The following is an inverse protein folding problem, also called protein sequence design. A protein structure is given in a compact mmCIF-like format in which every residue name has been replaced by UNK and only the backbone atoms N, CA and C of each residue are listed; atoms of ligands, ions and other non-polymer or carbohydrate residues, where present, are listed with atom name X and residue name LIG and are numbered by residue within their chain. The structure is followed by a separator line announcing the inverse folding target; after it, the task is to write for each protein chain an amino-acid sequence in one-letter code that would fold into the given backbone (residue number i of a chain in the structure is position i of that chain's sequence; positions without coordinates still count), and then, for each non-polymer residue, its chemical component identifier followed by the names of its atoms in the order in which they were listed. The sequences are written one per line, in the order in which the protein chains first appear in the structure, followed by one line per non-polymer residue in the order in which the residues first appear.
data_IF_076917462859
#
_entry.id   IF_076917462859
#
_cell.length_a   1.000
_cell.length_b   1.000
_cell.length_c   1.000
_cell.angle_alpha   90.00
_cell.angle_beta   90.00
_cell.angle_gamma   90.00
#
_symmetry.space_group_name_H-M   'P 1'
#
loop_
_entity.id
_entity.type
_entity.pdbx_description
1 polymer ?
#
# COMPACT_ATOMS: atom_id res chain seq x y z
N UNK A 1 2.69 23.66 27.21
CA UNK A 1 1.05 23.55 27.37
C UNK A 1 0.19 23.01 26.58
N UNK A 2 -0.73 22.06 26.67
CA UNK A 2 -1.20 21.13 25.42
C UNK A 2 -2.00 22.37 24.02
N UNK A 3 -1.72 22.13 23.13
CA UNK A 3 -2.11 22.86 21.75
C UNK A 3 -3.79 21.92 21.46
N UNK A 4 -4.64 22.38 21.40
CA UNK A 4 -5.96 22.23 21.49
C UNK A 4 -6.79 22.50 19.96
N UNK A 5 -6.69 21.50 19.07
CA UNK A 5 -7.45 21.51 17.32
C UNK A 5 -8.74 20.95 18.23
N UNK A 6 -9.45 20.95 16.93
CA UNK A 6 -11.06 20.16 16.89
C UNK A 6 -10.65 19.07 16.51
N UNK A 7 -9.65 18.49 15.81
CA UNK A 7 -9.28 17.42 15.04
C UNK A 7 -7.97 17.25 14.74
N UNK A 8 -7.37 15.75 15.60
CA UNK A 8 -5.75 15.42 15.43
C UNK A 8 -6.18 14.01 14.39
N UNK A 9 -5.24 14.24 13.21
CA UNK A 9 -4.78 13.29 12.45
C UNK A 9 -3.46 12.65 12.76
N UNK A 10 -3.53 11.20 12.55
CA UNK A 10 -2.38 10.45 12.66
C UNK A 10 -2.08 9.75 11.80
N UNK A 11 -0.81 10.76 11.18
CA UNK A 11 -0.19 9.88 9.50
C UNK A 11 -0.67 10.66 8.84
N UNK A 12 -0.03 10.99 7.62
CA UNK A 12 0.10 11.53 6.29
C UNK A 12 0.02 10.51 5.06
N UNK A 13 -0.34 9.72 5.28
CA UNK A 13 -0.32 8.63 4.58
C UNK A 13 -2.12 9.11 3.67
N UNK A 14 -2.55 8.23 2.60
CA UNK A 14 -3.68 8.34 1.55
C UNK A 14 -5.24 8.62 3.07
N UNK A 15 -5.55 7.86 3.90
CA UNK A 15 -6.85 8.14 4.68
C UNK A 15 -6.23 9.33 5.41
N UNK A 16 -5.13 9.38 6.43
CA UNK A 16 -4.99 10.76 6.77
C UNK A 16 -5.06 12.23 6.25
N UNK A 17 -4.35 12.43 5.15
CA UNK A 17 -4.81 13.14 4.17
C UNK A 17 -6.31 13.25 3.55
N UNK A 18 -6.61 12.28 3.55
CA UNK A 18 -7.88 12.57 3.11
C UNK A 18 -8.76 13.01 4.17
N UNK A 19 -8.83 12.57 5.35
CA UNK A 19 -9.32 12.84 7.01
C UNK A 19 -9.14 14.08 6.59
N UNK A 20 -7.85 14.63 7.22
CA UNK A 20 -7.76 16.24 7.54
C UNK A 20 -8.40 17.38 6.36
N UNK A 21 -8.04 16.67 4.95
CA UNK A 21 -8.54 17.59 3.86
C UNK A 21 -10.20 17.69 3.97
N UNK A 22 -10.66 16.87 4.80
CA UNK A 22 -12.38 16.61 4.32
C UNK A 22 -12.24 17.37 5.78
N UNK A 23 -12.02 17.33 6.51
CA UNK A 23 -12.28 18.10 7.90
C UNK A 23 -12.07 19.73 7.87
N UNK A 24 -10.58 20.14 7.30
CA UNK A 24 -10.28 21.44 6.99
C UNK A 24 -11.33 21.72 6.02
N UNK A 25 -11.99 21.58 4.85
CA UNK A 25 -12.85 21.87 4.39
C UNK A 25 -14.36 22.50 4.92
N UNK A 26 -14.52 21.35 5.71
CA UNK A 26 -15.85 21.86 6.57
C UNK A 26 -15.48 22.80 7.75
N UNK A 27 -14.41 23.47 7.80
CA UNK A 27 -13.96 24.62 8.71
C UNK A 27 -13.48 24.12 10.12
N UNK A 28 -13.39 23.18 10.07
CA UNK A 28 -12.60 22.07 11.26
C UNK A 28 -11.21 22.99 11.77
N UNK A 29 -10.77 23.52 12.59
CA UNK A 29 -9.25 23.15 13.19
C UNK A 29 -8.91 22.25 13.31
N UNK A 30 -7.83 21.36 11.99
CA UNK A 30 -7.24 20.62 12.26
C UNK A 30 -5.49 20.75 12.13
N UNK A 31 -4.96 19.65 12.76
CA UNK A 31 -3.33 18.80 13.00
C UNK A 31 -3.45 18.07 12.49
N UNK A 32 -2.84 17.73 11.33
CA UNK A 32 -2.28 16.28 10.76
C UNK A 32 -0.59 16.25 11.05
N UNK A 33 -0.30 15.16 11.79
CA UNK A 33 0.59 14.91 12.20
C UNK A 33 1.41 13.70 11.47
N UNK A 34 2.52 13.74 10.80
CA UNK A 34 3.53 12.53 10.34
C UNK A 34 4.80 12.30 10.37
N UNK A 35 5.55 10.99 10.70
CA UNK A 35 6.94 10.94 11.37
C UNK A 35 7.64 10.88 10.33
N UNK A 36 7.45 10.95 9.37
CA UNK A 36 8.41 11.20 8.27
C UNK A 36 8.65 12.78 7.99
N UNK A 37 9.32 12.95 7.22
CA UNK A 37 9.82 14.40 6.25
C UNK A 37 8.84 14.66 4.97
N UNK A 38 7.97 13.88 4.93
CA UNK A 38 7.48 13.60 3.69
C UNK A 38 6.03 13.17 3.90
N UNK A 39 5.11 13.63 3.02
CA UNK A 39 3.19 12.88 3.43
C UNK A 39 3.12 11.89 2.16
N UNK A 40 1.98 10.85 2.05
CA UNK A 40 1.90 10.13 0.84
C UNK A 40 1.82 8.58 1.80
N UNK A 41 2.59 8.38 2.50
CA UNK A 41 3.29 7.14 3.01
C UNK A 41 3.58 6.70 2.11
N UNK A 42 3.33 4.89 1.83
CA UNK A 42 3.80 4.37 0.17
C UNK A 42 3.39 4.72 -0.58
N UNK A 43 2.54 5.74 -0.83
CA UNK A 43 1.76 6.28 -1.93
C UNK A 43 2.57 7.71 -2.77
N UNK A 44 4.16 7.58 -2.50
CA UNK A 44 4.62 8.63 -2.97
C UNK A 44 5.80 8.33 -4.48
N UNK A 45 6.14 9.45 -4.70
CA UNK A 45 7.02 9.39 -6.11
C UNK A 45 8.34 9.84 -5.83
N UNK A 46 9.00 9.10 -6.46
CA UNK A 46 10.82 9.40 -5.73
C UNK A 46 11.19 9.77 -7.02
N UNK A 47 12.25 10.48 -6.98
CA UNK A 47 13.39 11.03 -8.27
C UNK A 47 14.94 10.50 -7.82
N UNK A 48 15.04 10.36 -9.20
CA UNK A 48 16.58 10.04 -9.54
C UNK A 48 16.85 9.50 -10.44
N UNK A 49 18.20 10.40 -11.41
CA UNK A 49 18.81 9.92 -12.71
C UNK A 49 17.75 10.93 -13.49
N UNK A 50 17.41 12.06 -13.19
CA UNK A 50 16.31 12.43 -13.99
C UNK A 50 15.05 11.85 -14.17
N UNK A 51 15.01 11.11 -13.44
CA UNK A 51 13.45 9.89 -13.96
C UNK A 51 12.29 10.21 -12.57
N UNK A 52 11.60 10.40 -12.67
CA UNK A 52 10.16 9.99 -11.30
C UNK A 52 9.93 8.62 -11.37
N UNK A 53 9.69 8.20 -10.41
CA UNK A 53 9.12 6.52 -10.15
C UNK A 53 8.35 6.33 -9.22
N UNK A 54 7.46 5.70 -8.68
CA UNK A 54 6.31 5.76 -7.61
C UNK A 54 7.39 4.92 -6.96
N UNK A 55 7.02 4.59 -5.13
CA UNK A 55 7.63 3.61 -4.33
C UNK A 55 6.90 2.31 -4.33
N UNK A 56 7.37 1.69 -5.53
CA UNK A 56 6.56 0.40 -6.07
C UNK A 56 5.48 0.93 -7.04
N UNK A 57 4.64 -0.54 -7.58
CA UNK A 57 3.79 -0.34 -8.34
C UNK A 57 2.06 0.15 -7.55
N UNK A 58 1.76 1.03 -7.43
CA UNK A 58 0.46 1.28 -6.48
C UNK A 58 -1.09 2.11 -7.96
N UNK A 59 -1.40 1.23 -8.18
CA UNK A 59 -2.63 1.68 -8.96
C UNK A 59 -3.56 2.00 -7.87
N UNK A 60 -4.49 3.24 -8.24
CA UNK A 60 -5.62 3.76 -7.23
C UNK A 60 -6.47 3.25 -7.11
N UNK A 61 -6.92 2.39 -7.87
CA UNK A 61 -8.43 1.71 -8.08
C UNK A 61 -9.45 2.66 -7.96
N UNK A 62 -9.20 4.13 -8.97
CA UNK A 62 -10.24 5.10 -9.19
C UNK A 62 -11.42 4.56 -10.38
N UNK A 63 -12.61 4.52 -10.52
CA UNK A 63 -13.29 3.95 -10.90
C UNK A 63 -14.75 4.88 -11.34
N UNK A 64 -14.53 5.85 -10.34
CA UNK A 64 -15.83 6.65 -10.54
C UNK A 64 -15.20 7.97 -10.85
N UNK A 65 -16.41 8.48 -12.18
CA UNK A 65 -16.09 9.51 -13.02
C UNK A 65 -15.81 10.48 -11.80
N UNK A 66 -16.64 10.85 -10.94
CA UNK A 66 -16.80 11.99 -9.74
C UNK A 66 -15.32 12.20 -9.23
N UNK A 67 -14.62 10.84 -8.83
CA UNK A 67 -13.84 10.78 -7.94
C UNK A 67 -12.41 11.33 -8.68
N UNK A 68 -12.50 10.90 -10.28
CA UNK A 68 -11.69 11.49 -11.29
C UNK A 68 -11.48 12.56 -11.34
N UNK A 69 -12.34 13.20 -11.33
CA UNK A 69 -12.86 15.34 -11.62
C UNK A 69 -11.71 15.49 -10.43
N UNK A 70 -12.30 14.73 -9.14
CA UNK A 70 -12.30 15.42 -7.76
C UNK A 70 -10.40 15.43 -7.72
N UNK A 71 -10.23 14.52 -8.32
CA UNK A 71 -8.27 14.70 -8.00
C UNK A 71 -7.72 15.54 -9.19
N UNK A 72 -8.63 15.98 -10.41
CA UNK A 72 -7.84 16.77 -11.12
C UNK A 72 -8.13 17.99 -10.60
N UNK A 73 -9.30 18.21 -10.58
CA UNK A 73 -9.86 19.19 -9.63
C UNK A 73 -8.53 19.94 -8.56
N UNK A 74 -8.25 18.82 -7.46
CA UNK A 74 -7.47 19.01 -6.59
C UNK A 74 -6.07 19.22 -6.59
N UNK A 75 -5.39 18.25 -7.94
CA UNK A 75 -4.00 18.14 -8.29
C UNK A 75 -3.71 19.61 -9.44
N UNK A 76 -4.76 19.92 -9.99
CA UNK A 76 -4.94 21.16 -11.41
C UNK A 76 -3.70 20.33 -12.58
N UNK A 77 -4.33 19.18 -12.19
CA UNK A 77 -3.81 17.98 -13.51
C UNK A 77 -4.55 17.49 -14.00
N UNK A 78 -4.08 16.86 -15.08
CA UNK A 78 -4.95 15.97 -15.59
C UNK A 78 -5.13 14.22 -14.73
N UNK A 79 -5.47 13.28 -14.97
CA UNK A 79 -6.01 11.95 -14.27
C UNK A 79 -5.56 11.33 -16.23
N UNK A 80 -4.53 10.22 -15.99
CA UNK A 80 -4.35 9.42 -17.68
C UNK A 80 -5.00 7.79 -17.29
N UNK A 81 -5.60 7.59 -18.39
CA UNK A 81 -6.32 6.47 -18.28
C UNK A 81 -5.05 5.53 -18.89
N UNK A 82 -4.44 4.19 -18.05
CA UNK A 82 -3.84 3.45 -18.37
C UNK A 82 -4.53 2.29 -19.03
N UNK A 83 -5.01 1.79 -20.03
CA UNK A 83 -5.67 0.85 -20.80
C UNK A 83 -4.58 -0.80 -20.97
N UNK A 84 -5.30 -1.65 -20.64
CA UNK A 84 -4.48 -3.08 -20.34
C UNK A 84 -3.51 -2.90 -19.53
N UNK A 85 -3.19 -2.29 -17.80
CA UNK A 85 -2.25 -2.11 -17.43
C UNK A 85 -1.46 -3.01 -16.83
N UNK A 86 -2.25 -4.42 -16.82
CA UNK A 86 -1.47 -5.69 -16.10
C UNK A 86 -1.69 -7.11 -16.99
N UNK A 87 -0.11 -7.82 -16.94
CA UNK A 87 -0.15 -8.79 -17.34
C UNK A 87 0.35 -10.31 -16.60
N UNK A 88 0.75 -11.14 -16.77
CA UNK A 88 1.55 -11.98 -16.52
C UNK A 88 2.32 -13.08 -17.09
N UNK A 89 3.36 -13.43 -16.45
CA UNK A 89 4.13 -14.58 -17.29
C UNK A 89 3.51 -16.10 -17.24
N UNK A 90 3.09 -16.56 -18.13
CA UNK A 90 2.50 -17.80 -18.82
C UNK A 90 3.39 -18.15 -19.52
N UNK A 91 3.91 -19.84 -19.35
CA UNK A 91 4.80 -20.63 -19.71
C UNK A 91 6.33 -19.87 -21.25
N UNK A 92 6.64 -19.20 -20.22
CA UNK A 92 7.58 -18.29 -20.56
C UNK A 92 7.58 -16.89 -21.40
N UNK A 93 6.07 -16.60 -21.75
CA UNK A 93 5.47 -15.76 -22.39
C UNK A 93 4.64 -14.55 -21.47
N UNK A 94 4.50 -13.33 -21.47
CA UNK A 94 3.87 -12.18 -21.38
C UNK A 94 2.90 -12.26 -21.71
N UNK A 95 1.56 -12.38 -20.96
CA UNK A 95 0.03 -12.50 -21.57
C UNK A 95 -0.67 -11.67 -20.76
N UNK A 96 -1.84 -10.86 -21.68
CA UNK A 96 -2.08 -9.89 -20.92
C UNK A 96 -3.36 -10.66 -19.50
N UNK A 97 -3.75 -9.36 -18.64
CA UNK A 97 -4.50 -10.03 -17.55
C UNK A 97 -4.29 -10.53 -16.33
N UNK A 98 -4.07 -10.82 -15.25
CA UNK A 98 -3.63 -11.09 -13.48
C UNK A 98 -3.88 -12.90 -14.03
N UNK A 99 -3.18 -13.20 -13.03
CA UNK A 99 -3.45 -15.06 -12.65
C UNK A 99 -5.10 -15.57 -12.70
N UNK A 100 -5.30 -14.49 -11.86
CA UNK A 100 -6.74 -14.94 -11.22
C UNK A 100 -7.91 -14.28 -12.57
N UNK A 101 -7.70 -13.67 -13.33
CA UNK A 101 -8.76 -12.99 -14.17
C UNK A 101 -8.84 -14.12 -15.44
N UNK A 102 -8.45 -15.01 -15.34
CA UNK A 102 -9.15 -16.67 -16.48
C UNK A 102 -9.27 -17.37 -15.36
N UNK A 103 -10.24 -16.74 -14.38
CA UNK A 103 -11.16 -17.68 -13.80
C UNK A 103 -12.24 -18.41 -14.29
N UNK A 104 -12.96 -19.84 -14.50
CA UNK A 104 -14.14 -20.57 -14.85
C UNK A 104 -15.05 -19.98 -14.10
N UNK A 105 -15.65 -20.17 -15.46
CA UNK A 105 -16.78 -19.46 -14.98
C UNK A 105 -17.77 -20.09 -14.40
N UNK A 106 -17.81 -21.67 -14.73
CA UNK A 106 -18.20 -22.80 -13.69
C UNK A 106 -17.42 -23.40 -12.92
N UNK A 107 -16.84 -23.46 -12.16
CA UNK A 107 -15.79 -24.53 -11.61
C UNK A 107 -16.79 -25.72 -11.33
N UNK A 108 -15.97 -27.32 -11.66
CA UNK A 108 -16.97 -28.19 -10.85
C UNK A 108 -16.30 -29.18 -9.68
N UNK A 109 -15.34 -28.52 -9.17
CA UNK A 109 -14.32 -28.99 -8.11
C UNK A 109 -13.92 -28.15 -7.39
N UNK A 110 -15.18 -27.21 -7.01
CA UNK A 110 -15.43 -26.15 -5.99
C UNK A 110 -14.89 -27.36 -4.52
N UNK A 111 -14.15 -25.99 -3.69
CA UNK A 111 -14.43 -27.40 -1.76
C UNK A 111 -14.47 -26.01 -0.84
N UNK A 112 -15.18 -26.61 0.23
CA UNK A 112 -15.85 -25.72 1.17
C UNK A 112 -15.08 -24.67 1.46
N UNK A 113 -15.14 -23.25 1.90
CA UNK A 113 -14.54 -22.28 2.65
C UNK A 113 -14.22 -22.54 4.05
N UNK A 114 -13.43 -22.63 4.60
CA UNK A 114 -12.52 -23.26 5.87
C UNK A 114 -12.05 -22.17 6.52
N UNK A 115 -12.46 -20.54 6.02
CA UNK A 115 -11.42 -19.77 6.58
C UNK A 115 -10.06 -19.19 6.29
N UNK A 116 -9.84 -20.69 5.70
CA UNK A 116 -8.31 -20.19 4.63
C UNK A 116 -8.34 -19.94 3.45
N UNK A 117 -6.91 -19.20 3.07
CA UNK A 117 -7.22 -18.30 1.55
C UNK A 117 -7.54 -19.65 0.75
N UNK A 118 -6.83 -21.03 1.10
CA UNK A 118 -7.32 -22.06 0.50
C UNK A 118 -8.43 -22.47 -0.03
N UNK A 119 -9.15 -22.52 0.90
CA UNK A 119 -10.68 -22.91 1.79
C UNK A 119 -11.76 -21.82 0.46
N UNK A 120 -11.17 -20.28 0.48
CA UNK A 120 -12.16 -19.14 -0.07
C UNK A 120 -11.90 -19.17 -1.73
N UNK A 121 -10.37 -19.34 -1.87
CA UNK A 121 -10.32 -19.43 -3.17
C UNK A 121 -10.94 -20.61 -3.91
N UNK A 122 -10.73 -22.04 -3.33
CA UNK A 122 -11.19 -22.85 -3.75
C UNK A 122 -13.18 -23.05 -4.33
N UNK A 123 -13.62 -22.62 -3.26
CA UNK A 123 -15.00 -22.69 -2.99
C UNK A 123 -15.08 -21.37 -4.03
N UNK A 124 -14.67 -20.22 -4.53
CA UNK A 124 -15.04 -19.46 -5.82
C UNK A 124 -14.88 -19.82 -7.09
N UNK A 125 -13.13 -20.71 -7.29
CA UNK A 125 -12.80 -20.71 -8.77
C UNK A 125 -12.09 -22.25 -8.91
N UNK A 126 -12.42 -22.92 -8.18
CA UNK A 126 -12.12 -24.12 -7.94
C UNK A 126 -10.84 -24.81 -7.50
N UNK A 127 -10.88 -25.97 -7.14
CA UNK A 127 -9.12 -26.25 -6.87
C UNK A 127 -8.93 -26.30 -7.42
N UNK A 128 -8.72 -26.76 -9.03
CA UNK A 128 -7.86 -27.24 -10.09
C UNK A 128 -7.40 -26.04 -10.31
N UNK A 129 -7.70 -24.84 -10.50
CA UNK A 129 -7.49 -23.26 -11.44
C UNK A 129 -6.52 -22.71 -9.70
N UNK A 130 -7.42 -22.78 -8.73
CA UNK A 130 -6.50 -22.42 -7.46
C UNK A 130 -5.21 -23.06 -7.69
N UNK A 131 -5.09 -23.98 -7.62
CA UNK A 131 -3.40 -24.80 -7.28
C UNK A 131 -2.80 -24.94 -8.59
N UNK A 132 -3.31 -24.68 -9.78
CA UNK A 132 -1.85 -24.84 -10.85
C UNK A 132 -1.81 -23.12 -11.04
N UNK A 133 -2.76 -22.36 -11.36
CA UNK A 133 -2.52 -21.20 -11.70
C UNK A 133 -2.75 -20.30 -10.64
N UNK A 134 -3.44 -19.93 -9.79
CA UNK A 134 -3.34 -19.23 -9.00
C UNK A 134 -2.10 -18.89 -7.87
N UNK A 135 -2.20 -20.82 -6.68
CA UNK A 135 -1.50 -20.63 -5.83
C UNK A 135 0.50 -20.41 -6.22
N UNK A 136 0.78 -21.13 -7.52
CA UNK A 136 2.18 -20.37 -7.39
C UNK A 136 2.48 -19.18 -7.46
N UNK A 137 1.61 -18.05 -7.81
CA UNK A 137 2.05 -16.76 -7.22
C UNK A 137 1.65 -16.06 -6.17
N UNK A 138 0.42 -15.92 -5.76
CA UNK A 138 0.05 -15.49 -4.69
C UNK A 138 0.87 -16.58 -3.08
N UNK A 139 1.68 -17.55 -3.34
CA UNK A 139 2.45 -18.34 -2.44
C UNK A 139 3.69 -17.90 -2.67
N UNK A 140 4.43 -17.22 -3.70
CA UNK A 140 5.55 -16.76 -4.16
C UNK A 140 5.27 -15.42 -3.39
N UNK A 141 4.04 -14.41 -3.53
CA UNK A 141 4.27 -13.50 -2.69
C UNK A 141 3.88 -13.56 -1.40
N UNK A 142 3.17 -14.31 -0.84
CA UNK A 142 3.03 -14.06 0.32
C UNK A 142 4.25 -15.11 1.35
N UNK A 143 4.57 -15.80 0.97
CA UNK A 143 6.03 -16.86 1.58
C UNK A 143 5.34 -18.07 2.18
N UNK A 144 3.91 -18.01 2.01
CA UNK A 144 3.44 -18.77 3.11
C UNK A 144 2.25 -19.97 2.29
N UNK A 145 1.99 -21.24 2.69
CA UNK A 145 0.85 -22.25 2.18
C UNK A 145 -0.17 -21.58 1.95
N UNK A 146 -1.25 -21.26 1.04
CA UNK A 146 -2.33 -20.77 0.98
C UNK A 146 -3.68 -21.14 2.24
N UNK A 147 -3.24 -22.28 2.53
CA UNK A 147 -4.24 -22.97 3.87
C UNK A 147 -3.72 -22.80 5.13
N UNK A 148 -2.65 -21.91 5.36
CA UNK A 148 -2.43 -21.32 6.68
C UNK A 148 -2.37 -19.89 6.72
N UNK A 149 -2.57 -19.16 5.32
CA UNK A 149 -3.29 -17.88 5.47
C UNK A 149 -4.31 -17.42 5.46
N UNK A 150 -5.72 -16.58 6.37
CA UNK A 150 -6.69 -16.53 6.48
C UNK A 150 -7.10 -15.98 5.22
N UNK A 151 -8.68 -16.47 4.79
CA UNK A 151 -9.34 -16.33 3.88
C UNK A 151 -9.70 -14.76 3.36
N UNK A 152 -9.46 -13.51 4.22
CA UNK A 152 -8.95 -12.38 4.50
C UNK A 152 -8.33 -11.52 2.97
N UNK A 153 -6.99 -12.22 3.31
CA UNK A 153 -5.94 -12.35 2.24
C UNK A 153 -6.64 -12.71 0.85
N UNK A 154 -7.38 -13.61 0.39
CA UNK A 154 -8.11 -14.17 -0.81
C UNK A 154 -9.47 -12.74 -1.25
N UNK A 155 -9.68 -12.27 0.05
CA UNK A 155 -10.90 -11.93 -0.32
C UNK A 155 -10.56 -10.03 -0.67
N UNK A 156 -9.53 -9.97 -0.79
CA UNK A 156 -8.50 -8.33 -0.82
C UNK A 156 -8.55 -8.39 -2.36
N UNK A 157 -7.91 -9.83 -2.85
CA UNK A 157 -7.79 -9.93 -4.35
C UNK A 157 -8.98 -10.37 -4.90
N UNK A 158 -10.03 -10.28 -4.63
CA UNK A 158 -11.31 -10.24 -5.07
C UNK A 158 -11.84 -9.02 -5.18
N UNK A 159 -12.04 -8.09 -4.86
CA UNK A 159 -12.17 -6.51 -4.86
C UNK A 159 -11.16 -5.93 -5.76
N UNK A 160 -9.84 -6.57 -5.68
CA UNK A 160 -8.55 -6.20 -6.91
C UNK A 160 -9.18 -6.14 -8.53
N UNK A 161 -10.12 -7.72 -8.30
CA UNK A 161 -10.48 -8.45 -9.61
C UNK A 161 -11.24 -7.44 -10.48
N UNK A 162 -12.49 -6.58 -9.45
CA UNK A 162 -13.63 -5.85 -10.01
C UNK A 162 -13.00 -4.70 -10.98
N UNK A 163 -11.66 -4.71 -10.92
CA UNK A 163 -10.91 -3.38 -11.70
C UNK A 163 -11.19 -3.18 -13.10
N UNK A 164 -12.12 -2.16 -13.88
CA UNK A 164 -12.03 -2.64 -15.34
C UNK A 164 -10.90 -3.05 -15.92
N UNK A 165 -10.47 -3.40 -17.75
CA UNK A 165 -9.85 -3.25 -17.91
C UNK A 165 -8.74 -2.02 -18.02
N UNK A 166 -8.49 -0.99 -17.47
CA UNK A 166 -7.87 -0.16 -17.32
C UNK A 166 -8.00 0.11 -15.56
N UNK A 167 -7.28 2.05 -15.59
CA UNK A 167 -7.08 2.56 -14.44
C UNK A 167 -6.77 3.91 -14.60
N UNK A 168 -7.11 4.81 -13.69
CA UNK A 168 -6.73 6.15 -13.71
C UNK A 168 -5.71 6.51 -13.20
N UNK A 169 -4.46 7.27 -13.14
CA UNK A 169 -3.55 7.35 -12.78
C UNK A 169 -3.22 8.94 -13.09
N UNK A 170 -2.56 9.56 -11.90
CA UNK A 170 -2.62 10.93 -11.65
C UNK A 170 -1.48 11.30 -12.33
N UNK A 171 -0.99 12.49 -13.42
CA UNK A 171 0.21 13.13 -14.07
C UNK A 171 1.07 13.08 -13.20
N UNK A 172 2.78 12.83 -13.14
CA UNK A 172 3.31 12.95 -12.64
C UNK A 172 3.23 11.90 -11.11
N UNK A 173 3.00 10.90 -11.25
CA UNK A 173 3.32 10.07 -10.05
C UNK A 173 2.21 9.68 -9.06
N UNK A 174 1.90 8.74 -8.49
CA UNK A 174 1.29 8.55 -7.36
C UNK A 174 0.67 9.81 -6.36
N UNK A 175 2.39 10.21 -6.26
CA UNK A 175 2.58 11.18 -5.21
C UNK A 175 2.32 12.54 -5.48
N UNK A 176 1.66 13.16 -6.73
CA UNK A 176 1.34 13.92 -7.10
C UNK A 176 0.03 14.86 -6.42
N UNK A 177 -0.89 13.36 -6.39
CA UNK A 177 -2.13 13.61 -5.34
C UNK A 177 -2.14 13.23 -4.39
N UNK A 178 -1.38 13.29 -3.49
CA UNK A 178 -1.00 13.12 -1.75
C UNK A 178 -0.10 14.49 -1.97
N UNK A 179 0.87 15.15 -2.53
CA UNK A 179 1.09 16.27 -2.16
C UNK A 179 -0.02 17.08 -2.39
N UNK A 180 -0.79 17.21 -3.27
CA UNK A 180 -1.81 17.97 -3.59
C UNK A 180 -3.12 18.23 -2.56
N UNK A 181 -3.23 16.84 -1.79
CA UNK A 181 -4.25 16.95 -0.45
C UNK A 181 -3.51 17.56 0.75
N UNK A 182 -2.04 17.44 0.74
CA UNK A 182 -1.66 18.07 1.63
C UNK A 182 -1.72 19.67 1.71
N UNK A 183 -0.93 20.31 0.48
CA UNK A 183 -1.32 21.28 0.13
C UNK A 183 -3.23 22.17 0.13
N UNK A 184 -3.86 21.09 -0.36
CA UNK A 184 -5.20 21.28 -0.10
C UNK A 184 -5.37 21.33 1.28
N UNK A 185 -4.92 20.84 2.87
CA UNK A 185 -5.07 20.86 3.78
C UNK A 185 -4.96 22.23 4.18
N UNK A 186 -3.22 22.73 4.03
CA UNK A 186 -2.81 24.13 4.51
C UNK A 186 -3.83 25.08 3.56
N UNK A 187 -4.14 24.90 2.48
CA UNK A 187 -4.96 26.12 1.97
C UNK A 187 -6.15 26.15 2.44
N UNK A 188 -6.84 25.24 3.16
CA UNK A 188 -7.97 25.43 3.95
C UNK A 188 -7.72 25.62 5.41
N UNK A 189 -6.58 26.28 6.03
CA UNK A 189 -6.16 26.56 7.16
C UNK A 189 -5.91 25.42 8.30
N UNK A 190 -5.38 24.31 7.82
CA UNK A 190 -5.40 22.99 8.91
C UNK A 190 -3.91 23.05 8.29
N UNK A 191 -3.08 22.08 9.36
CA UNK A 191 -1.87 22.81 10.32
C UNK A 191 -1.04 20.77 9.89
N UNK A 192 -0.05 20.83 8.46
CA UNK A 192 0.41 19.51 8.29
C UNK A 192 1.83 19.54 9.18
N UNK A 193 2.27 18.60 9.86
CA UNK A 193 3.26 18.54 10.74
C UNK A 193 4.12 17.14 10.21
N UNK A 194 5.28 17.74 9.36
CA UNK A 194 6.23 16.21 9.16
C UNK A 194 7.58 16.15 10.27
N UNK A 195 8.37 14.95 10.57
CA UNK A 195 9.54 15.37 11.30
C UNK A 195 8.43 14.76 12.52
N UNK A 196 7.11 14.26 13.08
CA UNK A 196 6.58 15.08 14.12
C UNK A 196 5.69 13.11 14.42
N UNK A 197 6.72 12.16 14.87
CA UNK A 197 6.17 11.28 14.91
C UNK A 197 5.19 10.83 16.28
N UNK A 198 4.06 9.79 16.68
CA UNK A 198 3.81 10.03 17.53
C UNK A 198 3.88 8.73 18.95
N UNK A 199 4.51 9.48 19.45
CA UNK A 199 5.10 8.38 20.72
C UNK A 199 4.20 8.18 21.86
N UNK A 200 3.38 8.86 22.76
CA UNK A 200 2.15 8.19 23.48
C UNK A 200 0.98 8.72 23.18
N UNK A 201 -0.31 8.05 23.23
CA UNK A 201 -1.75 8.30 23.38
C UNK A 201 -1.70 8.08 24.56
N UNK A 202 -2.35 8.87 25.05
CA UNK A 202 -2.82 9.52 26.49
C UNK A 202 -3.80 9.03 26.44
N UNK A 203 -4.81 7.88 27.72
CA UNK A 203 -6.40 8.06 28.05
C UNK A 203 -6.99 7.61 29.12
N UNK A 204 -7.91 8.00 30.05
CA UNK A 204 -8.63 7.99 30.69
C UNK A 204 -9.79 7.59 30.79
N UNK A 205 -10.32 7.00 31.87
CA UNK A 205 -12.07 6.11 32.06
C UNK A 205 -12.17 6.03 30.47
N UNK A 206 -11.65 5.20 29.89
CA UNK A 206 -12.43 4.95 28.44
C UNK A 206 -12.28 6.09 27.61
N UNK A 207 -11.91 7.10 27.44
CA UNK A 207 -11.94 8.45 26.62
C UNK A 207 -10.34 8.93 26.82
N UNK A 208 -9.57 8.76 25.18
CA UNK A 208 -8.98 9.50 24.52
C UNK A 208 -8.41 10.93 25.60
N UNK A 209 -7.14 11.47 26.02
CA UNK A 209 -7.02 12.60 26.39
C UNK A 209 -6.22 13.27 25.89
N UNK A 210 -4.93 12.97 24.75
CA UNK A 210 -3.90 13.66 24.26
C UNK A 210 -3.10 12.52 23.52
N UNK A 211 -2.29 13.00 22.41
CA UNK A 211 -1.52 12.44 22.05
C UNK A 211 -0.08 13.62 22.36
N UNK A 212 1.11 12.29 22.51
CA UNK A 212 2.12 13.08 22.89
C UNK A 212 3.09 12.89 21.64
N UNK A 213 3.87 13.49 20.81
CA UNK A 213 4.54 13.50 19.48
C UNK A 213 5.95 13.88 19.29
N UNK A 214 6.48 13.59 19.06
CA UNK A 214 7.99 13.79 19.26
C UNK A 214 8.99 15.04 17.96
N UNK A 215 10.13 14.35 17.65
CA UNK A 215 10.71 15.10 16.63
C UNK A 215 10.73 16.66 16.40
N UNK A 216 10.82 17.07 15.33
CA UNK A 216 10.53 18.79 15.01
C UNK A 216 9.69 19.52 15.55
N UNK A 217 8.16 18.48 15.57
CA UNK A 217 7.29 19.33 16.64
C UNK A 217 6.87 18.76 18.42
N UNK A 218 8.06 18.55 19.02
CA UNK A 218 7.50 18.07 20.33
C UNK A 218 6.51 18.72 21.24
N UNK A 219 5.45 17.55 21.63
CA UNK A 219 4.51 18.07 22.39
C UNK A 219 3.59 17.18 22.44
N UNK A 220 2.44 17.75 23.56
CA UNK A 220 1.35 17.17 23.23
C UNK A 220 -0.23 18.00 23.13
N UNK A 221 -0.91 17.15 21.85
CA UNK A 221 -2.10 17.93 21.29
C UNK A 221 -3.01 17.10 22.31
N UNK A 222 -3.86 18.19 22.05
CA UNK A 222 -5.32 17.37 22.70
C UNK A 222 -6.96 18.37 21.67
N UNK A 223 -7.63 17.30 21.15
CA UNK A 223 -8.98 17.32 20.53
C UNK A 223 -9.61 16.86 21.21
N UNK A 224 -11.13 17.07 20.81
CA UNK A 224 -12.00 16.22 21.13
C UNK A 224 -12.10 14.84 20.25
N UNK A 225 -11.80 15.06 19.00
CA UNK A 225 -11.78 13.99 18.31
C UNK A 225 -10.10 13.67 17.31
N UNK A 226 -9.28 12.75 17.80
CA UNK A 226 -8.66 12.06 17.01
C UNK A 226 -9.20 10.94 15.96
N UNK A 227 -8.40 10.93 15.18
CA UNK A 227 -8.51 10.41 13.70
C UNK A 227 -6.93 9.67 13.83
N UNK A 228 -6.96 8.23 13.76
CA UNK A 228 -5.94 7.17 13.67
C UNK A 228 -6.03 7.02 12.61
N UNK A 229 -5.01 6.81 11.33
CA UNK A 229 -4.32 6.57 10.14
C UNK A 229 -2.88 5.79 9.99
N UNK A 230 -2.57 5.56 11.15
CA UNK A 230 -1.28 5.19 11.33
C UNK A 230 -1.34 3.49 11.73
N UNK A 231 -0.44 2.51 11.92
CA UNK A 231 -0.83 1.28 12.52
C UNK A 231 -1.13 1.40 13.95
N UNK A 232 -2.57 1.10 14.14
CA UNK A 232 -3.25 0.90 15.75
C UNK A 232 -2.33 0.43 16.69
N UNK A 233 -1.76 -0.80 15.96
CA UNK A 233 -0.92 -1.86 16.74
C UNK A 233 0.23 -0.80 17.79
N UNK A 234 0.70 0.06 16.81
CA UNK A 234 1.90 0.95 17.55
C UNK A 234 1.30 2.16 18.48
N UNK A 235 0.31 2.50 17.75
CA UNK A 235 -0.40 2.83 19.00
C UNK A 235 -1.02 2.45 19.93
N UNK A 236 -1.79 1.59 20.18
CA UNK A 236 -1.88 0.53 21.28
C UNK A 236 -0.80 0.47 22.35
N UNK A 237 0.57 -0.10 21.34
CA UNK A 237 1.83 -0.21 22.35
C UNK A 237 2.42 0.73 23.11
N UNK A 238 2.05 2.09 22.64
CA UNK A 238 2.41 3.73 23.15
C UNK A 238 1.19 4.05 23.97
N UNK A 239 0.35 3.16 24.70
CA UNK A 239 -0.63 3.79 25.41
C UNK A 239 -0.24 3.92 26.65
N UNK A 240 -1.13 5.19 28.17
CA UNK A 240 -0.56 5.57 28.79
C UNK A 240 -2.25 6.42 29.36
N UNK A 241 -2.78 5.00 30.56
CA UNK A 241 -1.89 4.27 30.95
C UNK A 241 -1.86 2.63 29.90
N UNK A 242 -0.59 1.70 30.29
CA UNK A 242 -0.81 0.50 29.39
C UNK A 242 -2.09 -0.13 28.94
N UNK A 243 -2.30 -0.53 27.63
CA UNK A 243 -3.35 -1.21 27.54
C UNK A 243 -3.49 -2.09 27.99
N UNK A 244 -4.08 -3.43 28.18
CA UNK A 244 -4.88 -4.24 29.03
C UNK A 244 -3.38 -5.48 28.40
N UNK A 245 -3.34 -6.32 29.21
CA UNK A 245 -2.22 -7.46 29.00
C UNK A 245 -3.14 -8.29 27.64
N UNK A 246 -1.78 -9.23 26.86
CA UNK A 246 -2.37 -9.94 25.59
C UNK A 246 -3.67 -9.44 24.35
N UNK A 247 -3.21 -7.82 24.38
CA UNK A 247 -3.95 -7.38 23.39
C UNK A 247 -2.83 -7.21 21.96
N UNK A 248 -1.40 -6.93 22.34
CA UNK A 248 -0.21 -6.89 21.77
C UNK A 248 0.24 -8.17 21.58
N UNK A 249 -0.03 -9.07 20.20
CA UNK A 249 0.40 -10.21 20.28
C UNK A 249 1.84 -10.00 18.57
N UNK A 250 2.65 -11.31 18.45
CA UNK A 250 3.35 -11.01 17.34
C UNK A 250 2.86 -11.31 16.30
N UNK A 251 2.88 -10.40 15.35
CA UNK A 251 2.06 -10.53 13.89
C UNK A 251 3.61 -11.18 12.67
N UNK A 252 4.09 -12.03 12.12
CA UNK A 252 4.91 -12.20 10.98
C UNK A 252 4.66 -11.28 9.81
N UNK A 253 5.66 -10.22 9.00
CA UNK A 253 5.84 -9.18 9.04
C UNK A 253 6.35 -9.29 7.46
N UNK A 254 5.81 -9.79 5.81
CA UNK A 254 6.36 -9.77 4.55
C UNK A 254 7.71 -8.44 3.94
N UNK A 255 8.61 -8.93 4.19
CA UNK A 255 9.50 -8.21 3.54
C UNK A 255 9.37 -7.66 2.21
N UNK A 256 9.55 -6.46 1.60
CA UNK A 256 9.50 -6.03 0.02
C UNK A 256 11.18 -5.70 0.16
N UNK A 257 12.14 -5.80 -1.17
CA UNK A 257 13.20 -5.05 -1.76
C UNK A 257 12.32 -4.17 -2.96
N UNK A 258 12.51 -3.27 -3.24
CA UNK A 258 12.36 -2.52 -4.52
C UNK A 258 13.46 -2.09 -4.96
N UNK A 259 13.79 -2.86 -6.61
CA UNK A 259 15.09 -2.70 -6.94
C UNK A 259 14.33 -2.12 -8.43
N UNK A 260 15.06 -0.50 -8.50
CA UNK A 260 14.70 0.37 -9.96
C UNK A 260 16.21 0.11 -10.56
N UNK A 261 15.40 -0.35 -11.70
CA UNK A 261 16.83 -0.29 -13.11
C UNK A 261 16.72 0.79 -14.28
N UNK A 262 17.21 1.43 -14.30
CA UNK A 262 17.07 2.75 -15.59
C UNK A 262 18.13 2.09 -16.55
N UNK A 263 17.05 2.16 -18.08
CA UNK A 263 17.86 2.25 -19.34
C UNK A 263 17.79 3.51 -20.32
N UNK A 264 18.41 3.29 -20.61
CA UNK A 264 18.70 3.96 -22.39
C UNK A 264 17.85 3.33 -23.72
N UNK A 265 16.90 2.89 -23.09
CA UNK A 265 15.49 2.40 -24.09
C UNK A 265 14.49 2.63 -23.52
N UNK A 266 13.12 2.50 -25.22
CA UNK A 266 12.05 3.51 -25.18
C UNK A 266 11.44 2.91 -23.67
N UNK A 267 11.26 1.18 -23.81
CA UNK A 267 10.69 0.39 -23.16
C UNK A 267 11.61 -1.26 -23.48
N UNK A 268 10.78 -1.65 -21.76
CA UNK A 268 11.80 -3.21 -22.31
C UNK A 268 10.38 -4.25 -22.60
N UNK A 269 8.88 -3.80 -22.17
CA UNK A 269 7.53 -4.83 -22.52
C UNK A 269 6.82 -3.42 -23.47
N UNK A 270 5.40 -4.05 -23.20
CA UNK A 270 4.41 -3.31 -23.48
C UNK A 270 3.33 -3.34 -22.38
N UNK A 271 3.83 -3.64 -21.43
CA UNK A 271 2.81 -4.13 -20.15
C UNK A 271 3.58 -2.78 -19.20
N UNK A 272 2.46 -2.14 -18.52
CA UNK A 272 2.67 -1.48 -17.61
C UNK A 272 2.96 -2.48 -15.89
N UNK A 273 2.71 -3.70 -16.25
CA UNK A 273 2.85 -4.06 -15.19
C UNK A 273 2.78 -5.71 -14.87
N UNK A 274 3.67 -6.60 -14.36
CA UNK A 274 3.70 -8.04 -15.13
C UNK A 274 3.70 -8.44 -13.65
N UNK A 275 2.93 -9.74 -13.41
CA UNK A 275 2.50 -10.81 -12.55
C UNK A 275 4.06 -12.03 -12.99
N UNK A 276 4.86 -12.30 -11.83
CA UNK A 276 5.72 -13.69 -12.48
C UNK A 276 5.93 -14.63 -11.30
N UNK A 277 4.99 -15.66 -11.29
CA UNK A 277 4.98 -16.94 -10.45
C UNK A 277 6.19 -17.36 -10.97
N UNK A 278 6.98 -17.65 -11.31
CA UNK A 278 8.26 -18.27 -11.78
C UNK A 278 9.19 -18.16 -10.49
N UNK A 279 9.70 -18.99 -9.43
CA UNK A 279 10.26 -18.68 -8.41
C UNK A 279 11.78 -18.91 -8.64
N UNK A 280 12.35 -19.15 -10.09
CA UNK A 280 13.82 -18.62 -10.28
C UNK A 280 14.19 -16.99 -10.52
N UNK A 281 13.07 -16.64 -10.69
CA UNK A 281 12.92 -14.95 -10.63
C UNK A 281 13.13 -14.33 -9.50
N UNK A 282 13.89 -13.54 -8.68
CA UNK A 282 13.91 -13.47 -7.62
C UNK A 282 12.61 -12.19 -7.45
N UNK A 283 11.98 -11.47 -8.23
CA UNK A 283 10.62 -10.51 -8.26
C UNK A 283 8.94 -11.63 -8.83
N UNK A 284 8.48 -11.32 -7.72
CA UNK A 284 6.95 -11.64 -7.84
C UNK A 284 6.06 -10.57 -9.25
N UNK A 285 6.74 -9.05 -9.01
CA UNK A 285 5.97 -7.91 -9.70
C UNK A 285 6.83 -7.11 -10.46
N UNK A 286 7.29 -6.83 -11.77
CA UNK A 286 7.51 -5.48 -11.93
C UNK A 286 6.51 -4.53 -12.88
N UNK A 287 6.93 -3.52 -12.63
CA UNK A 287 6.09 -2.24 -12.88
C UNK A 287 7.14 -1.19 -14.14
N UNK A 288 6.66 -0.95 -14.93
CA UNK A 288 7.63 -0.09 -16.40
C UNK A 288 6.49 1.21 -16.63
N UNK A 289 7.25 2.20 -15.45
CA UNK A 289 6.23 3.59 -15.46
C UNK A 289 6.42 4.27 -16.41
N UNK A 290 7.27 4.39 -17.34
CA UNK A 290 6.90 5.08 -18.84
C UNK A 290 5.73 4.34 -19.13
N UNK A 291 4.82 3.30 -19.03
CA UNK A 291 3.42 3.16 -19.45
C UNK A 291 2.24 3.38 -18.48
N UNK A 292 3.19 4.03 -17.11
CA UNK A 292 2.07 4.59 -16.08
C UNK A 292 1.95 5.71 -16.26
N UNK A 293 2.84 6.83 -16.73
CA UNK A 293 3.12 8.24 -17.31
C UNK A 293 4.63 9.02 -18.15
N UNK A 294 4.16 8.87 -19.46
CA UNK A 294 5.21 9.08 -20.05
C UNK A 294 5.82 10.37 -19.66
N UNK A 295 5.55 10.91 -19.04
CA UNK A 295 6.31 12.52 -18.37
C UNK A 295 6.88 12.31 -16.75
N UNK A 296 7.08 11.21 -16.08
CA UNK A 296 7.93 10.40 -15.47
C UNK A 296 9.23 10.32 -15.87
N UNK A 297 9.32 9.90 -17.03
CA UNK A 297 10.70 9.40 -17.67
C UNK A 297 11.06 9.98 -18.99
N UNK A 298 12.23 10.51 -18.62
CA UNK A 298 12.78 11.58 -19.97
C UNK A 298 12.71 10.34 -21.38
N UNK A 299 12.13 10.88 -22.47
CA UNK A 299 12.23 10.25 -23.95
C UNK A 299 13.79 9.55 -24.22
N UNK A 300 13.33 8.18 -24.83
CA UNK A 300 14.40 7.24 -25.26
C UNK A 300 14.92 6.12 -24.10
N UNK A 301 14.30 6.64 -22.78
CA UNK A 301 14.57 5.88 -21.20
C UNK A 301 13.40 5.22 -20.87
N UNK A 302 13.87 4.20 -20.11
CA UNK A 302 12.87 3.84 -19.21
C UNK A 302 12.74 3.51 -17.78
N UNK A 303 12.50 3.20 -17.23
CA UNK A 303 12.30 3.09 -15.82
C UNK A 303 11.33 1.90 -15.12
N UNK A 304 12.65 0.64 -14.69
CA UNK A 304 11.85 -0.48 -13.96
C UNK A 304 11.64 -0.76 -12.43
N UNK A 305 10.37 -0.96 -11.88
CA UNK A 305 10.83 -1.47 -10.50
C UNK A 305 10.46 -3.17 -10.39
N UNK A 306 11.41 -3.88 -10.10
CA UNK A 306 10.75 -5.07 -9.68
C UNK A 306 10.87 -5.16 -7.95
N UNK A 307 9.15 -5.72 -7.72
CA UNK A 307 9.27 -6.10 -6.34
C UNK A 307 9.53 -7.71 -6.13
N UNK A 308 10.84 -7.42 -4.97
CA UNK A 308 11.64 -8.99 -4.29
C UNK A 308 10.83 -8.89 -2.89
N UNK A 309 9.93 -10.15 -3.11
CA UNK A 309 9.15 -10.35 -1.45
C UNK A 309 10.03 -11.31 -1.06
N UNK A 310 10.20 -11.35 0.37
CA UNK A 310 10.76 -11.63 1.03
C UNK A 310 10.29 -12.03 2.12
N UNK A 311 11.91 -12.54 3.55
CA UNK A 311 11.78 -12.18 4.69
C UNK A 311 12.82 -11.73 4.96
N UNK A 312 13.06 -10.63 6.01
CA UNK A 312 13.85 -9.68 6.16
C UNK A 312 14.53 -10.78 7.09
N UNK A 313 15.38 -11.85 6.65
CA UNK A 313 16.49 -13.09 7.52
C UNK A 313 17.57 -13.36 6.89
N UNK A 314 18.60 -13.92 7.70
CA UNK A 314 19.67 -14.32 6.49
C UNK A 314 19.26 -16.15 6.04
N UNK A 315 18.21 -16.35 6.42
CA UNK A 315 17.68 -17.43 5.58
C UNK A 315 17.12 -16.97 4.05
N UNK A 316 16.56 -15.97 3.87
CA UNK A 316 15.83 -15.85 2.81
C UNK A 316 17.33 -15.79 1.64
N UNK A 317 16.75 -16.04 0.07
CA UNK A 317 17.41 -16.38 -0.36
C UNK A 317 18.05 -14.69 -1.35
N UNK A 318 17.33 -13.88 -1.05
CA UNK A 318 17.42 -12.64 -1.86
C UNK A 318 17.50 -11.26 -0.47
N UNK A 319 17.22 -11.45 0.73
CA UNK A 319 17.32 -10.49 1.33
C UNK A 319 18.51 -10.99 1.61
N UNK A 320 20.08 -11.88 2.01
CA UNK A 320 20.95 -11.21 2.89
C UNK A 320 22.01 -10.30 1.12
N UNK A 321 21.68 -10.67 0.17
CA UNK A 321 22.58 -9.77 -1.10
C UNK A 321 22.36 -8.50 -0.59
N UNK A 322 23.54 -7.79 -1.34
CA UNK A 322 23.89 -6.63 -1.14
C UNK A 322 23.05 -5.83 -2.61
N UNK A 323 23.07 -4.61 -2.63
CA UNK A 323 21.96 -3.77 -3.56
C UNK A 323 22.39 -4.26 -4.72
N UNK A 324 23.71 -4.14 -4.98
CA UNK A 324 24.42 -4.43 -6.62
C UNK A 324 24.01 -5.89 -7.04
N UNK A 325 24.40 -7.16 -6.53
CA UNK A 325 24.14 -8.49 -6.28
C UNK A 325 22.74 -8.60 -6.77
N UNK A 326 21.41 -8.31 -5.78
CA UNK A 326 20.05 -8.14 -5.97
C UNK A 326 19.92 -7.44 -6.84
N UNK A 327 20.30 -6.39 -7.59
CA UNK A 327 19.65 -6.21 -9.10
C UNK A 327 20.80 -6.77 -9.79
N UNK A 328 21.73 -7.27 -10.11
CA UNK A 328 22.01 -8.19 -10.82
C UNK A 328 21.35 -9.51 -11.21
N UNK A 329 20.81 -9.98 -10.26
CA UNK A 329 20.21 -10.94 -10.19
C UNK A 329 18.59 -10.73 -11.01
N UNK A 330 18.19 -9.91 -10.51
CA UNK A 330 16.87 -8.84 -11.62
C UNK A 330 17.36 -8.82 -12.84
N UNK A 331 18.34 -8.00 -13.45
CA UNK A 331 18.77 -8.24 -14.19
C UNK A 331 19.16 -9.16 -15.16
N UNK A 332 19.69 -10.61 -14.55
CA UNK A 332 19.58 -11.42 -15.20
C UNK A 332 18.54 -12.81 -15.36
N UNK A 333 17.58 -12.57 -15.23
CA UNK A 333 15.86 -12.86 -15.24
C UNK A 333 15.21 -12.48 -15.95
N UNK A 334 15.69 -10.94 -16.41
CA UNK A 334 15.09 -10.35 -17.51
C UNK A 334 15.74 -11.17 -19.02
N UNK A 335 17.00 -11.72 -18.76
CA UNK A 335 17.65 -12.17 -20.00
C UNK A 335 17.02 -14.13 -19.90
N UNK A 336 17.27 -14.83 -18.80
CA UNK A 336 16.90 -15.98 -18.61
C UNK A 336 17.12 -16.36 -16.90
N UNK A 337 15.55 -16.81 -16.57
CA UNK A 337 14.48 -17.70 -17.74
C UNK A 337 13.30 -16.61 -18.53
N UNK A 338 13.49 -15.17 -18.41
CA UNK A 338 12.10 -14.54 -18.69
C UNK A 338 12.42 -14.13 -20.62
N UNK A 339 13.55 -14.20 -20.93
CA UNK A 339 14.05 -13.68 -22.49
C UNK A 339 13.08 -12.35 -22.79
N UNK A 340 13.31 -11.43 -21.79
CA UNK A 340 12.21 -10.40 -22.45
C UNK A 340 13.74 -9.77 -23.19
N UNK A 341 14.92 -9.27 -22.59
CA UNK A 341 15.81 -9.27 -23.96
C UNK A 341 16.71 -10.19 -23.48
N UNK A 342 17.99 -10.14 -24.86
CA UNK A 342 19.09 -10.92 -25.36
C UNK A 342 20.37 -10.41 -24.19
N UNK A 343 20.32 -8.99 -23.67
CA UNK A 343 21.29 -8.49 -23.44
C UNK A 343 20.61 -7.39 -22.52
N UNK A 344 20.87 -7.62 -21.03
CA UNK A 344 20.20 -6.78 -19.96
C UNK A 344 21.66 -5.47 -19.04
N UNK A 345 23.04 -5.98 -19.85
CA UNK A 345 23.64 -4.99 -19.59
C UNK A 345 23.25 -3.30 -19.36
N UNK A 346 22.66 -3.09 -20.08
CA UNK A 346 22.08 -1.48 -20.73
C UNK A 346 21.28 -1.07 -19.41
N UNK A 347 20.62 -2.27 -18.27
CA UNK A 347 19.87 -1.64 -17.56
C UNK A 347 21.21 -1.24 -16.09
N UNK A 348 21.05 -0.13 -15.61
CA UNK A 348 21.91 0.08 -14.37
C UNK A 348 21.00 0.51 -13.02
N UNK A 349 21.43 0.07 -12.08
CA UNK A 349 20.77 -0.21 -10.91
C UNK A 349 20.77 1.52 -10.44
N UNK A 350 19.27 1.98 -10.47
CA UNK A 350 19.05 2.93 -10.05
C UNK A 350 19.05 3.64 -8.43
N UNK A 351 18.16 2.13 -7.83
CA UNK A 351 18.17 2.43 -6.66
C UNK A 351 17.95 1.71 -5.92
N UNK A 352 17.72 1.08 -4.56
CA UNK A 352 17.34 -0.43 -3.86
C UNK A 352 16.71 0.19 -2.84
N UNK A 353 15.50 -0.13 -2.53
CA UNK A 353 14.67 0.15 -1.35
C UNK A 353 14.00 -1.36 -0.31
N UNK A 354 14.65 -0.48 0.44
CA UNK A 354 14.18 -2.37 1.60
C UNK A 354 13.30 -1.82 2.53
N UNK A 355 12.22 -2.83 2.95
CA UNK A 355 11.19 -2.68 3.48
C UNK A 355 10.66 -3.89 4.12
N UNK A 356 11.55 -4.05 5.67
CA UNK A 356 11.46 -5.53 6.15
C UNK A 356 10.34 -5.79 7.26
N UNK A 357 9.02 -4.59 6.91
CA UNK A 357 8.04 -4.92 7.47
C UNK A 357 7.22 -4.29 6.73
N UNK A 358 6.65 -4.66 5.49
CA UNK A 358 5.76 -4.29 4.37
C UNK A 358 4.50 -4.50 4.23
N UNK A 359 4.49 -6.18 4.60
CA UNK A 359 2.37 -6.81 4.54
C UNK A 359 2.83 -7.33 6.20
N UNK A 360 1.74 -7.60 6.17
CA UNK A 360 1.68 -8.67 7.85
C UNK A 360 1.17 -9.58 7.31
N UNK A 361 1.38 -10.82 7.59
CA UNK A 361 0.88 -12.01 7.43
C UNK A 361 0.01 -12.95 8.65
N UNK A 362 -1.62 -12.80 8.81
CA UNK A 362 -2.43 -13.33 9.25
C UNK A 362 -2.43 -15.08 9.20
N UNK A 363 -2.16 -15.29 10.42
CA UNK A 363 -2.84 -16.75 10.11
C UNK A 363 -4.05 -17.19 10.07
N UNK A 364 -4.41 -18.01 9.50
CA UNK A 364 -6.66 -18.17 9.47
C UNK A 364 -6.92 -18.12 11.32
N UNK A 365 -6.41 -19.48 11.86
CA UNK A 365 -7.18 -19.61 13.39
C UNK A 365 -6.42 -18.23 14.16
N UNK A 366 -5.45 -17.33 13.49
CA UNK A 366 -5.35 -15.84 14.87
C UNK A 366 -5.76 -14.60 14.68
N UNK A 367 -6.95 -14.57 13.29
CA UNK A 367 -7.61 -13.44 13.11
C UNK A 367 -8.47 -12.97 14.13
N UNK A 368 -8.76 -13.60 15.18
CA UNK A 368 -9.38 -12.72 16.68
C UNK A 368 -8.53 -12.33 17.37
N UNK A 369 -7.14 -13.14 17.44
CA UNK A 369 -5.81 -12.16 18.22
C UNK A 369 -5.38 -10.69 18.26
N UNK A 370 -5.31 -11.39 16.74
CA UNK A 370 -4.48 -9.67 15.86
C UNK A 370 -5.43 -8.58 15.88
N UNK A 371 -6.56 -9.21 15.54
CA UNK A 371 -7.80 -7.61 15.90
C UNK A 371 -8.32 -7.22 17.12
N UNK A 372 -7.76 -8.01 18.25
CA UNK A 372 -7.76 -7.41 19.72
C UNK A 372 -7.54 -5.65 19.55
N UNK A 373 -6.06 -5.85 19.17
CA UNK A 373 -5.72 -4.28 20.00
C UNK A 373 -6.09 -3.23 19.20
N UNK A 374 -6.74 -3.35 17.57
CA UNK A 374 -7.42 -2.56 17.23
C UNK A 374 -8.87 -2.26 17.60
N UNK A 375 -9.33 -2.90 17.97
CA UNK A 375 -11.12 -3.40 18.61
C UNK A 375 -10.48 -2.34 20.02
N UNK A 376 -9.58 -2.66 20.99
CA UNK A 376 -9.73 -1.87 22.43
C UNK A 376 -9.51 -0.42 22.05
N UNK A 377 -8.37 -0.15 20.58
CA UNK A 377 -8.16 1.09 20.17
C UNK A 377 -9.85 2.07 19.71
N UNK A 378 -10.63 1.14 19.49
CA UNK A 378 -11.50 1.75 18.78
C UNK A 378 -12.95 1.61 19.87
N UNK A 379 -12.61 1.18 20.77
CA UNK A 379 -13.71 1.07 22.20
C UNK A 379 -13.34 2.39 22.87
N UNK A 380 -12.04 3.27 22.96
CA UNK A 380 -12.01 4.23 23.45
C UNK A 380 -12.80 5.57 23.09
N UNK A 381 -13.57 6.31 23.75
CA UNK A 381 -14.07 7.32 23.36
C UNK A 381 -13.11 8.51 22.80
N UNK A 382 -13.32 9.19 21.66
CA UNK A 382 -12.60 10.20 21.00
C UNK A 382 -11.55 9.86 20.28
N UNK A 383 -11.70 8.38 19.41
CA UNK A 383 -10.92 8.12 18.84
C UNK A 383 -11.42 7.34 17.31
N UNK A 384 -11.19 7.48 16.10
CA UNK A 384 -11.59 6.73 15.23
C UNK A 384 -10.40 6.37 14.41
N UNK A 385 -10.67 4.48 13.80
CA UNK A 385 -9.67 4.46 12.93
C UNK A 385 -9.61 4.42 10.99
N UNK A 386 -9.14 5.11 10.41
CA UNK A 386 -8.84 5.41 9.23
C UNK A 386 -8.01 4.68 8.29
N UNK A 387 -8.65 3.79 7.79
CA UNK A 387 -7.49 2.60 7.17
C UNK A 387 -8.63 1.84 5.74
N UNK A 388 -7.78 1.64 5.28
CA UNK A 388 -8.22 1.01 3.59
C UNK A 388 -7.17 0.18 3.25
N UNK A 389 -7.51 -0.59 1.94
CA UNK A 389 -6.31 -1.80 1.63
C UNK A 389 -5.67 -1.35 0.17
N UNK A 390 -6.63 -0.26 -0.46
CA UNK A 390 -5.69 0.16 -1.44
C UNK A 390 -6.12 1.85 -1.31
N UNK A 391 -5.53 2.40 -2.19
CA UNK A 391 -5.19 4.14 -2.47
C UNK A 391 -6.82 4.11 -2.17
N UNK A 392 -7.75 4.14 -3.20
CA UNK A 392 -9.45 4.37 -3.00
C UNK A 392 -9.83 4.62 -1.84
N UNK A 393 -9.48 3.29 -1.05
CA UNK A 393 -10.42 2.62 -0.25
C UNK A 393 -9.97 3.47 1.16
N UNK A 394 -8.26 3.52 0.91
CA UNK A 394 -7.98 4.29 2.43
C UNK A 394 -8.43 5.49 2.26
N UNK A 395 -8.48 6.58 1.59
CA UNK A 395 -9.29 8.07 1.10
C UNK A 395 -10.65 7.42 1.60
N UNK A 396 -11.24 7.02 1.07
CA UNK A 396 -12.72 6.50 1.27
C UNK A 396 -12.75 6.17 2.94
N UNK A 397 -12.18 5.64 3.84
CA UNK A 397 -11.88 5.41 5.15
C UNK A 397 -11.52 6.74 6.10
N UNK A 398 -10.97 7.45 5.19
CA UNK A 398 -10.24 9.11 5.68
C UNK A 398 -11.39 9.69 6.02
N UNK A 399 -12.17 9.76 4.90
CA UNK A 399 -13.51 10.98 4.45
C UNK A 399 -14.71 10.38 5.22
N UNK A 400 -14.78 8.44 5.64
CA UNK A 400 -15.89 8.31 6.51
C UNK A 400 -15.67 8.56 7.76
N UNK A 401 -14.59 8.51 8.19
CA UNK A 401 -13.53 8.75 9.50
C UNK A 401 -14.28 10.20 10.23
N UNK A 402 -14.28 10.84 9.56
CA UNK A 402 -14.90 13.03 9.90
C UNK A 402 -16.11 12.59 9.99
N UNK A 403 -16.64 12.08 9.08
CA UNK A 403 -18.08 12.28 9.60
C UNK A 403 -18.87 11.24 11.04
N UNK A 404 -17.87 10.44 11.14
CA UNK A 404 -18.06 9.18 12.26
C UNK A 404 -17.60 10.52 13.49
N UNK A 405 -16.75 11.09 13.64
CA UNK A 405 -16.27 12.24 14.63
C UNK A 405 -17.21 13.18 14.96
N UNK A 406 -17.57 13.70 13.93
CA UNK A 406 -18.38 15.35 13.41
C UNK A 406 -20.32 14.83 14.12
N UNK A 407 -20.39 13.10 13.75
CA UNK A 407 -21.48 12.99 14.06
C UNK A 407 -21.79 12.44 15.45
N UNK A 408 -20.63 12.32 16.61
CA UNK A 408 -20.38 11.79 17.56
C UNK A 408 -20.57 13.14 19.05
N UNK A 409 -20.31 14.18 17.95
CA UNK A 409 -20.26 15.39 19.47
C UNK A 409 -20.98 16.28 18.81
N UNK A 410 -22.26 15.81 18.36
CA UNK A 410 -23.53 16.85 17.85
C UNK A 410 -24.35 15.97 19.18
#
# INVERSE_FOLDING_TARGET
MAERGDIVVLGGGPAGLAAALAAARDGATVTLVEGADHVGGLCRTLTGDGCRFDLGGHIPFIHDVARVAWAEQLMDSPMRWIDRPVARVQHGRVVPGRYIDQMPQAPNDRVPDDGTAAGELGSRIGAGFRDHVVRPYVEKVDGWPLELISADRSRKLRDEQQAPDGFWYPEGGIGALMDAMADGITRHGGDVRLGTPVTALSHENGRVTGITVGGDHPGTLTAPSIICAINPVAVVDAASPPAPEGLLVPITMRAVTLVYLVADREQLTDEAWIQVADRRVPFSRIAEFRHWDPGLVPNGRTVLCAEVYGEASDDDPWWPLDDEALAQAVRDSLVDPLGWTDDASGFRTLRVIRMPRAYPLVEAHRVDEVTRAPRWLMSLEGIELARGGTVMTAIEAGEAAVVGVTAGAA
#
